data_IF_746244908793
#
_entry.id   IF_746244908793
#
_cell.length_a   1.000
_cell.length_b   1.000
_cell.length_c   1.000
_cell.angle_alpha   90.00
_cell.angle_beta   90.00
_cell.angle_gamma   90.00
#
_symmetry.space_group_name_H-M   'P 1'
#
loop_
_entity.id
_entity.type
_entity.pdbx_description
1 polymer ?
#
# COMPACT_ATOMS: atom_id res chain seq x y z
N UNK A 1 -26.75 6.97 -1.80
CA UNK A 1 -25.90 6.23 -0.97
C UNK A 1 -24.74 6.63 -0.59
N UNK A 2 -23.58 7.36 0.43
CA UNK A 2 -22.27 7.01 0.68
C UNK A 2 -21.73 5.19 0.99
N UNK A 3 -21.38 4.63 0.36
CA UNK A 3 -20.96 3.21 0.25
C UNK A 3 -19.90 3.33 1.36
N UNK A 4 -20.11 2.67 2.94
CA UNK A 4 -19.47 2.73 4.03
C UNK A 4 -18.25 2.31 3.69
N UNK A 5 -17.06 2.84 4.44
CA UNK A 5 -15.66 2.87 4.53
C UNK A 5 -15.78 1.76 5.81
N UNK A 6 -15.12 0.61 5.73
CA UNK A 6 -15.18 -0.35 6.76
C UNK A 6 -13.03 -0.58 6.74
N UNK A 7 -12.46 -0.19 7.75
CA UNK A 7 -11.20 -0.63 8.08
C UNK A 7 -11.17 -1.92 8.82
N UNK A 8 -10.29 -2.89 8.09
CA UNK A 8 -9.54 -4.06 8.91
C UNK A 8 -8.10 -4.65 8.82
N UNK A 9 -7.65 -5.07 9.68
CA UNK A 9 -6.09 -5.81 9.06
C UNK A 9 -5.77 -6.36 7.71
N UNK A 10 -4.79 -6.13 7.33
CA UNK A 10 -4.56 -6.93 5.87
C UNK A 10 -3.84 -8.02 5.94
N UNK A 11 -4.03 -8.79 4.86
CA UNK A 11 -3.78 -10.39 5.08
C UNK A 11 -2.56 -11.01 4.14
N UNK A 12 -1.56 -11.98 4.49
CA UNK A 12 -0.39 -11.88 2.87
C UNK A 12 -1.49 -12.06 2.00
N UNK A 13 -2.61 -12.36 1.83
CA UNK A 13 -3.56 -12.48 0.24
C UNK A 13 -3.55 -11.17 -0.34
N UNK A 14 -3.87 -10.17 0.76
CA UNK A 14 -4.14 -8.60 -0.02
C UNK A 14 -2.87 -8.24 -0.61
N UNK A 15 -1.73 -8.59 -0.41
CA UNK A 15 -0.19 -7.92 -1.25
C UNK A 15 -0.50 -7.57 -2.64
N UNK A 16 -0.89 -8.49 -3.24
CA UNK A 16 -1.22 -7.71 -5.02
C UNK A 16 -2.00 -6.80 -5.23
N UNK A 17 -3.11 -6.45 -4.19
CA UNK A 17 -3.68 -5.26 -3.73
C UNK A 17 -2.93 -4.44 -3.65
N UNK A 18 -2.38 -4.43 -2.50
CA UNK A 18 -1.48 -3.71 -1.58
C UNK A 18 -0.75 -2.94 -2.83
N UNK A 19 0.35 -3.89 -3.64
CA UNK A 19 1.26 -3.32 -4.09
C UNK A 19 0.85 -2.78 -5.40
N UNK A 20 -0.28 -3.20 -5.81
CA UNK A 20 -0.81 -2.18 -7.08
C UNK A 20 -1.79 -0.82 -6.15
N UNK A 21 -1.75 -0.65 -5.41
CA UNK A 21 -2.45 0.48 -5.38
C UNK A 21 -1.77 1.29 -4.70
N UNK A 22 -0.05 1.11 -4.07
CA UNK A 22 1.00 1.63 -3.76
C UNK A 22 1.22 2.27 -5.20
N UNK A 23 1.45 1.57 -5.96
CA UNK A 23 1.99 2.10 -7.63
C UNK A 23 1.26 2.85 -8.15
N UNK A 24 0.04 2.81 -8.04
CA UNK A 24 -0.74 3.49 -8.86
C UNK A 24 -0.85 5.03 -8.17
N UNK A 25 -0.56 4.94 -6.88
CA UNK A 25 -0.83 6.71 -6.09
C UNK A 25 0.51 6.78 -6.23
N UNK A 26 1.65 6.11 -5.65
CA UNK A 26 2.72 7.31 -6.39
C UNK A 26 2.67 7.07 -7.38
N UNK A 27 2.78 6.72 -8.68
CA UNK A 27 2.50 6.80 -10.08
C UNK A 27 1.95 8.28 -9.47
N UNK A 28 0.52 8.90 -9.97
CA UNK A 28 -0.05 10.09 -9.52
C UNK A 28 0.51 11.26 -8.82
N UNK A 29 0.68 10.84 -8.00
CA UNK A 29 1.24 11.59 -6.67
C UNK A 29 2.61 12.35 -6.86
N UNK A 30 3.66 11.64 -7.69
CA UNK A 30 5.37 11.74 -7.72
C UNK A 30 5.23 12.21 -8.94
N UNK A 31 4.24 12.11 -10.08
CA UNK A 31 4.37 12.22 -11.35
C UNK A 31 5.64 13.92 -11.87
N UNK A 32 4.81 14.86 -10.86
CA UNK A 32 5.68 15.92 -10.82
C UNK A 32 6.97 16.33 -10.17
N UNK A 33 6.73 15.57 -9.29
CA UNK A 33 8.25 15.21 -8.95
C UNK A 33 9.81 14.80 -9.27
N UNK A 34 9.18 13.28 -9.84
CA UNK A 34 10.56 12.55 -10.07
C UNK A 34 10.55 12.85 -11.54
N UNK A 35 11.34 12.55 -12.69
CA UNK A 35 11.91 11.96 -14.06
C UNK A 35 11.08 10.82 -14.42
N UNK A 36 10.21 10.61 -15.03
CA UNK A 36 9.59 9.96 -15.66
C UNK A 36 10.78 8.12 -15.82
N UNK A 37 11.53 7.73 -16.57
CA UNK A 37 12.07 7.26 -16.11
C UNK A 37 12.50 6.42 -14.71
N UNK A 38 12.69 7.38 -13.56
CA UNK A 38 12.95 7.39 -12.15
C UNK A 38 11.83 6.36 -11.99
N UNK A 39 10.90 7.15 -11.79
CA UNK A 39 9.96 6.62 -11.27
C UNK A 39 9.12 5.44 -11.72
N UNK A 40 9.69 5.10 -13.23
CA UNK A 40 9.07 3.90 -13.83
C UNK A 40 10.36 2.97 -13.35
N UNK A 41 11.53 3.39 -13.12
CA UNK A 41 12.26 2.31 -12.54
C UNK A 41 12.09 1.39 -10.82
N UNK A 42 11.58 2.74 -9.60
CA UNK A 42 11.27 2.89 -8.84
C UNK A 42 9.69 1.76 -8.91
N UNK A 43 8.79 2.13 -9.54
CA UNK A 43 7.60 1.29 -9.38
C UNK A 43 7.20 0.15 -10.41
N UNK A 44 8.66 -0.48 -10.63
CA UNK A 44 8.58 -1.94 -11.67
C UNK A 44 9.70 -2.68 -10.02
N UNK A 45 10.04 -2.08 -9.15
CA UNK A 45 10.01 -2.92 -7.97
C UNK A 45 9.37 -4.10 -7.32
N UNK A 46 9.62 -5.57 -7.41
CA UNK A 46 8.38 -6.04 -6.41
C UNK A 46 8.38 -5.81 -4.79
N UNK A 47 7.60 -6.10 -4.16
CA UNK A 47 7.12 -6.63 -2.78
C UNK A 47 8.63 -6.84 -2.29
N UNK A 48 9.24 -5.42 -1.63
CA UNK A 48 10.72 -6.07 -0.44
C UNK A 48 10.24 -6.54 0.52
N UNK A 49 11.34 -7.81 0.80
CA UNK A 49 11.18 -8.54 2.16
C UNK A 49 10.59 -8.17 3.41
N UNK A 50 11.17 -6.86 3.47
CA UNK A 50 10.34 -5.89 4.77
C UNK A 50 8.74 -5.41 4.99
N UNK A 51 8.55 -5.37 3.56
CA UNK A 51 7.09 -4.80 3.71
C UNK A 51 6.26 -6.32 3.86
N UNK A 52 6.59 -7.50 3.23
CA UNK A 52 6.01 -8.36 3.37
C UNK A 52 6.24 -9.02 4.81
N UNK A 53 7.52 -8.71 5.46
CA UNK A 53 7.30 -9.12 6.84
C UNK A 53 6.64 -8.17 8.13
N UNK A 54 6.35 -6.76 7.62
CA UNK A 54 5.40 -6.33 8.08
C UNK A 54 3.42 -6.16 7.73
N UNK A 55 3.52 -7.10 6.65
CA UNK A 55 2.22 -7.08 6.18
C UNK A 55 1.94 -8.88 7.47
N UNK A 56 2.93 -9.89 7.58
CA UNK A 56 2.81 -11.16 8.02
C UNK A 56 2.32 -10.75 9.87
N UNK A 57 2.88 -9.30 10.17
CA UNK A 57 2.95 -9.55 11.17
C UNK A 57 1.50 -8.48 11.55
N UNK A 58 0.89 -7.93 10.62
CA UNK A 58 -0.24 -7.26 11.07
C UNK A 58 -0.07 -6.07 10.99
N UNK A 59 0.79 -5.14 10.84
CA UNK A 59 0.94 -4.11 10.77
C UNK A 59 0.21 -3.11 9.47
N UNK A 60 -0.32 -3.31 8.96
CA UNK A 60 -0.89 -3.57 7.29
C UNK A 60 -2.38 -3.28 8.02
N UNK A 61 -3.30 -2.28 7.61
CA UNK A 61 -4.58 -1.83 7.59
C UNK A 61 -5.29 -1.34 6.44
N UNK A 62 -6.21 -2.07 5.81
CA UNK A 62 -7.02 -1.79 4.66
C UNK A 62 -8.26 -0.54 4.97
N UNK A 63 -8.28 0.17 3.63
CA UNK A 63 -9.78 0.87 3.67
C UNK A 63 -10.52 -0.19 3.03
N UNK A 64 -11.89 -0.32 3.04
CA UNK A 64 -12.73 -1.22 2.18
C UNK A 64 -13.92 -0.47 1.47
N UNK A 65 -14.62 -0.59 0.72
CA UNK A 65 -15.70 -0.15 0.09
C UNK A 65 -16.40 -1.19 -0.73
N UNK A 66 -17.10 -1.67 -0.72
CA UNK A 66 -18.10 -2.39 -1.67
C UNK A 66 -17.51 -3.91 -1.72
N UNK A 67 -16.78 -4.40 -0.66
CA UNK A 67 -15.59 -5.47 -0.69
C UNK A 67 -14.28 -5.44 -1.63
N UNK A 68 -14.22 -4.27 -2.08
CA UNK A 68 -13.00 -3.95 -2.57
C UNK A 68 -12.19 -2.73 -1.83
N UNK A 69 -10.85 -3.43 -2.12
CA UNK A 69 -9.42 -2.18 -0.94
C UNK A 69 -9.39 -0.92 -1.95
N UNK A 70 -9.88 0.34 -1.15
CA UNK A 70 -9.58 1.03 -1.84
C UNK A 70 -8.47 1.78 -1.49
N UNK A 71 -7.86 1.29 -0.34
CA UNK A 71 -6.39 2.42 0.17
C UNK A 71 -5.89 1.46 1.62
N UNK A 72 -4.69 1.62 1.78
CA UNK A 72 -3.84 1.03 2.92
C UNK A 72 -2.95 1.83 3.90
N UNK A 73 -2.53 1.31 5.08
CA UNK A 73 -1.58 2.13 5.41
C UNK A 73 -0.60 0.94 5.91
N UNK A 74 0.88 1.08 6.46
CA UNK A 74 1.46 0.38 7.28
C UNK A 74 2.24 1.02 8.17
N UNK A 75 1.79 0.62 9.14
CA UNK A 75 2.16 1.22 11.10
C UNK A 75 2.77 0.33 12.22
N UNK A 76 4.46 0.54 11.65
CA UNK A 76 5.02 -0.23 12.81
C UNK A 76 5.26 0.18 14.00
N UNK A 77 4.31 0.84 15.42
CA UNK A 77 4.94 1.64 16.22
C UNK A 77 6.19 1.19 16.60
N UNK A 78 6.51 -0.17 16.86
CA UNK A 78 7.81 -0.87 17.60
C UNK A 78 8.83 -0.39 16.60
N UNK A 79 8.99 -0.45 15.37
CA UNK A 79 10.08 -0.56 14.73
C UNK A 79 10.37 1.22 14.00
N UNK A 80 9.05 2.10 14.63
CA UNK A 80 8.66 3.56 14.17
C UNK A 80 8.78 3.47 12.40
N UNK A 81 7.92 2.67 12.02
CA UNK A 81 7.98 2.53 10.46
C UNK A 81 6.90 3.13 10.10
N UNK A 82 6.30 3.93 9.34
CA UNK A 82 4.98 4.23 8.18
C UNK A 82 5.22 4.24 6.82
N UNK A 83 4.74 3.26 6.18
CA UNK A 83 4.65 3.11 4.94
C UNK A 83 3.46 3.47 4.26
N UNK A 84 2.88 4.18 3.08
CA UNK A 84 1.65 4.38 2.42
C UNK A 84 2.11 4.85 1.40
#
# INVERSE_FOLDING_TARGET
MCDDLAFRPATPDDLSALWSIRNRAARIQCAGHYPPAALDTWLAAAPSDGFRHLLRQGHAIVAERDRSIVGYTVVDVGGRELEA
#
